data_IF_351792320812
#
_entry.id   IF_351792320812
#
_cell.length_a   1.000
_cell.length_b   1.000
_cell.length_c   1.000
_cell.angle_alpha   90.00
_cell.angle_beta   90.00
_cell.angle_gamma   90.00
#
_symmetry.space_group_name_H-M   'P 1'
#
loop_
_entity.id
_entity.type
_entity.pdbx_description
1 polymer ?
#
# COMPACT_ATOMS: atom_id res chain seq x y z
N UNK A 1 10.83 -4.48 -6.26
CA UNK A 1 11.11 -4.67 -5.57
C UNK A 1 10.36 -5.11 -4.04
N UNK A 2 10.60 -6.47 -3.31
CA UNK A 2 9.71 -6.37 -2.14
C UNK A 2 10.68 -6.65 -0.93
N UNK A 3 10.02 -7.11 0.52
CA UNK A 3 11.03 -6.83 1.31
C UNK A 3 9.83 -8.02 2.63
N UNK A 4 10.51 -8.69 3.25
CA UNK A 4 9.50 -10.04 4.13
C UNK A 4 10.56 -9.21 5.59
N UNK A 5 9.76 -10.07 6.62
CA UNK A 5 10.38 -10.12 8.18
C UNK A 5 10.84 -11.72 7.87
N UNK A 6 11.41 -12.04 8.74
CA UNK A 6 12.07 -13.73 8.59
C UNK A 6 10.91 -14.58 8.83
N UNK A 7 9.62 -13.97 9.16
CA UNK A 7 9.15 -15.47 9.15
C UNK A 7 7.59 -15.18 7.81
N UNK A 8 8.30 -14.76 6.52
CA UNK A 8 7.76 -14.77 5.02
C UNK A 8 6.95 -13.52 4.84
N UNK A 9 6.48 -12.76 6.23
CA UNK A 9 5.48 -12.05 5.85
C UNK A 9 5.98 -10.52 5.37
N UNK A 10 5.03 -10.53 3.98
CA UNK A 10 5.96 -8.72 2.92
C UNK A 10 5.16 -7.60 4.02
N UNK A 11 6.57 -6.75 3.79
CA UNK A 11 6.33 -5.49 4.45
C UNK A 11 6.60 -4.27 3.41
N UNK A 12 7.16 -4.34 2.30
CA UNK A 12 7.21 -3.58 1.54
C UNK A 12 7.43 -4.20 -0.03
N UNK A 13 6.21 -3.22 -0.70
CA UNK A 13 6.63 -3.55 -2.14
C UNK A 13 7.37 -2.32 -2.92
N UNK A 14 8.64 -1.74 -3.79
CA UNK A 14 8.66 -0.96 -4.50
C UNK A 14 8.68 -1.62 -5.62
N UNK A 15 7.75 0.16 -6.00
CA UNK A 15 7.68 -0.28 -8.17
C UNK A 15 8.32 0.91 -8.85
N UNK A 16 9.07 0.90 -9.06
CA UNK A 16 10.01 1.93 -10.34
C UNK A 16 8.97 1.67 -11.50
N UNK A 17 8.44 3.22 -11.95
CA UNK A 17 7.44 2.92 -13.55
C UNK A 17 8.21 3.80 -14.45
N UNK A 18 9.06 3.53 -15.18
CA UNK A 18 9.93 4.23 -16.50
C UNK A 18 9.15 5.16 -17.24
N UNK A 19 9.46 6.25 -17.48
CA UNK A 19 8.48 7.24 -18.48
C UNK A 19 7.09 7.62 -17.97
N UNK A 20 6.76 7.68 -16.65
CA UNK A 20 5.62 8.10 -16.01
C UNK A 20 6.42 9.65 -15.24
N UNK A 21 5.39 10.19 -16.23
CA UNK A 21 5.92 11.99 -15.97
C UNK A 21 5.07 12.15 -14.67
N UNK A 22 4.30 13.69 -14.33
CA UNK A 22 3.62 13.55 -13.24
C UNK A 22 2.09 13.59 -13.69
N UNK A 23 1.96 11.89 -13.21
CA UNK A 23 0.92 11.12 -13.61
C UNK A 23 0.46 10.21 -12.46
N UNK A 24 -0.74 9.55 -12.54
CA UNK A 24 -0.96 8.07 -11.83
C UNK A 24 -1.01 7.44 -12.80
N UNK A 25 -0.19 6.23 -12.13
CA UNK A 25 -0.05 4.82 -12.91
C UNK A 25 -1.02 4.32 -13.38
N UNK A 26 -1.43 3.75 -14.32
CA UNK A 26 -2.60 3.28 -15.01
C UNK A 26 -3.95 4.46 -14.92
N UNK A 27 -4.97 3.64 -14.70
CA UNK A 27 -6.11 3.85 -15.20
C UNK A 27 -7.00 4.18 -16.07
N UNK A 28 -7.86 4.53 -16.69
CA UNK A 28 -8.55 4.79 -18.56
C UNK A 28 -7.56 5.14 -19.32
N UNK A 29 -7.81 4.56 -20.66
CA UNK A 29 -7.22 5.42 -21.77
C UNK A 29 -8.02 6.72 -21.56
N UNK A 30 -7.38 8.13 -21.91
CA UNK A 30 -7.97 9.61 -22.24
C UNK A 30 -8.18 9.94 -20.68
N UNK A 31 -7.85 9.07 -19.69
CA UNK A 31 -8.08 9.58 -18.04
C UNK A 31 -7.40 11.07 -18.02
N UNK A 32 -7.51 11.92 -17.40
CA UNK A 32 -6.96 12.92 -16.79
C UNK A 32 -6.49 13.19 -15.63
N UNK A 33 -4.27 13.22 -15.74
CA UNK A 33 -3.40 13.27 -14.90
C UNK A 33 -3.53 11.50 -14.71
N UNK A 34 -3.61 10.96 -15.27
CA UNK A 34 -3.48 9.08 -15.37
C UNK A 34 -2.56 8.93 -16.75
N UNK A 35 -1.91 8.05 -16.45
CA UNK A 35 -0.96 7.30 -18.03
C UNK A 35 -1.38 5.67 -17.89
N UNK A 36 -1.98 5.12 -18.89
CA UNK A 36 -3.04 4.05 -18.84
C UNK A 36 -1.75 3.68 -19.00
N UNK A 37 -0.82 3.15 -19.85
CA UNK A 37 0.52 2.25 -19.93
C UNK A 37 1.12 1.88 -18.63
N UNK A 38 0.87 2.60 -17.63
CA UNK A 38 1.29 2.41 -16.30
C UNK A 38 0.95 1.15 -16.04
N UNK A 39 1.44 0.61 -14.55
CA UNK A 39 0.91 -0.86 -14.23
C UNK A 39 -0.60 -0.07 -13.56
N UNK A 40 -1.48 -0.85 -13.14
CA UNK A 40 -2.63 -0.16 -12.19
C UNK A 40 -2.33 -0.28 -10.67
N UNK A 41 -1.84 1.36 -9.81
CA UNK A 41 -1.10 1.49 -8.70
C UNK A 41 -2.35 1.01 -7.94
N UNK A 42 -3.67 1.43 -8.30
CA UNK A 42 -4.51 1.49 -7.26
C UNK A 42 -4.58 0.11 -6.90
N UNK A 43 -4.50 -1.18 -7.79
CA UNK A 43 -5.23 -2.77 -7.98
C UNK A 43 -4.11 -2.77 -6.91
N UNK A 44 -2.48 -2.79 -6.98
CA UNK A 44 -1.28 -2.92 -7.19
C UNK A 44 -1.33 -2.63 -5.38
N UNK A 45 -1.81 -1.43 -4.96
CA UNK A 45 -1.85 -0.94 -3.52
C UNK A 45 -2.91 -2.06 -2.73
N UNK A 46 -4.08 -1.77 -3.14
CA UNK A 46 -5.27 -2.71 -2.67
C UNK A 46 -4.78 -4.26 -2.50
N UNK A 47 -3.96 -5.03 -3.46
CA UNK A 47 -3.63 -6.62 -3.15
C UNK A 47 -2.86 -6.61 -1.98
N UNK A 48 -2.21 -5.65 -1.51
CA UNK A 48 -0.65 -5.59 -1.08
C UNK A 48 -2.05 -5.07 0.36
N UNK A 49 -2.58 -3.70 0.56
CA UNK A 49 -3.29 -3.61 2.21
C UNK A 49 -4.01 -4.57 2.44
N UNK A 50 -4.70 -5.52 1.33
CA UNK A 50 -6.16 -6.48 1.97
C UNK A 50 -5.40 -7.73 2.68
N UNK A 51 -3.67 -7.86 2.46
CA UNK A 51 -3.09 -8.74 3.09
C UNK A 51 -2.67 -8.19 4.52
N UNK A 52 -2.03 -7.08 4.47
CA UNK A 52 -1.58 -6.09 5.49
C UNK A 52 -2.54 -5.50 5.79
N UNK A 53 -3.47 -5.77 6.97
CA UNK A 53 -4.47 -5.00 7.60
C UNK A 53 -3.42 -4.55 9.20
N UNK A 54 -3.51 -3.49 9.21
CA UNK A 54 -3.12 -2.65 10.39
C UNK A 54 -3.67 -3.61 11.61
N UNK A 55 -2.53 -4.09 12.51
CA UNK A 55 -3.52 -4.63 13.80
C UNK A 55 -3.94 -3.51 14.31
N UNK A 56 -5.21 -3.41 15.41
CA UNK A 56 -5.50 -2.44 16.19
C UNK A 56 -4.54 -2.76 17.14
N UNK A 57 -4.19 -1.38 17.40
CA UNK A 57 -3.01 -1.14 19.17
C UNK A 57 -4.08 -1.24 19.58
N UNK A 58 -3.78 -2.34 20.89
CA UNK A 58 -4.85 -2.62 22.10
C UNK A 58 -4.74 -1.02 22.42
N UNK A 59 -5.89 -0.05 22.71
CA UNK A 59 -6.11 0.89 23.17
C UNK A 59 -5.35 0.77 24.66
N UNK A 60 -4.08 1.74 24.94
CA UNK A 60 -3.78 1.78 25.83
C UNK A 60 -4.77 2.09 27.32
N UNK A 61 -4.60 0.52 27.92
CA UNK A 61 -5.71 0.48 29.03
C UNK A 61 -5.92 1.85 29.67
N UNK A 62 -7.03 2.43 30.01
CA UNK A 62 -7.40 3.14 31.18
C UNK A 62 -6.98 2.74 32.49
N UNK A 63 -5.58 2.81 32.57
CA UNK A 63 -5.01 1.92 34.31
C UNK A 63 -6.09 2.26 35.11
N UNK A 64 -6.73 0.95 35.39
CA UNK A 64 -8.27 1.83 36.69
C UNK A 64 -7.13 1.20 38.03
N UNK A 65 -7.01 3.04 37.99
CA UNK A 65 -6.45 2.99 39.58
C UNK A 65 -7.94 2.80 40.84
N UNK A 66 -7.96 1.66 40.56
CA UNK A 66 -9.18 1.14 42.01
C UNK A 66 -8.28 1.16 42.94
N UNK A 67 -8.42 2.03 44.36
CA UNK A 67 -8.44 2.33 45.50
C UNK A 67 -7.27 1.63 46.72
#
# INVERSE_FOLDING_TARGET
>A
MRWYTPRGRKVLEYWLVHGLGHAWSGGRDGGSYSDPRGPRAATLMWQFFRTHRLQRRPAAGRAARAR
#
